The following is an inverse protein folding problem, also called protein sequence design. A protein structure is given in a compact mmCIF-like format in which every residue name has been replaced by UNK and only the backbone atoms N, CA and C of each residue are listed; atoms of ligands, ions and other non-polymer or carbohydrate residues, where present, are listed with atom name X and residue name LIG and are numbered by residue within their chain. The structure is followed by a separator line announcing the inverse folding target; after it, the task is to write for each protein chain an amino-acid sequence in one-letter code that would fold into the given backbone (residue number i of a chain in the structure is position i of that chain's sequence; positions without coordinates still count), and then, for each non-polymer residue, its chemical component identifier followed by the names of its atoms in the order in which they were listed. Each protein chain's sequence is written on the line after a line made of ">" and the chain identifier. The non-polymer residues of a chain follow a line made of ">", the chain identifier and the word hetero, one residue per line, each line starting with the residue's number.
data_IF_746980424555
#
_entry.id   IF_746980424555
#
_cell.length_a   1.000
_cell.length_b   1.000
_cell.length_c   1.000
_cell.angle_alpha   90.00
_cell.angle_beta   90.00
_cell.angle_gamma   90.00
#
_symmetry.space_group_name_H-M   'P 1'
#
loop_
_entity.id
_entity.type
_entity.pdbx_description
1 polymer ?
#
# COMPACT_ATOMS: atom_id res chain seq x y z
N UNK A 1 -13.98 -43.21 -19.26
CA UNK A 1 -14.67 -41.96 -18.53
C UNK A 1 -13.71 -41.88 -17.19
N UNK A 2 -12.89 -40.37 -17.20
CA UNK A 2 -12.55 -40.03 -16.07
C UNK A 2 -12.30 -38.50 -16.91
N UNK A 3 -13.20 -37.66 -15.92
CA UNK A 3 -13.34 -36.33 -16.27
C UNK A 3 -12.79 -35.99 -15.03
N UNK A 4 -11.35 -35.53 -14.51
CA UNK A 4 -10.89 -34.58 -13.41
C UNK A 4 -11.65 -33.28 -13.22
N UNK A 5 -12.21 -33.15 -12.25
CA UNK A 5 -13.04 -32.23 -11.49
C UNK A 5 -11.40 -31.34 -11.37
N UNK A 6 -11.38 -30.19 -12.10
CA UNK A 6 -10.31 -29.05 -11.55
C UNK A 6 -10.49 -28.50 -10.22
N UNK A 7 -9.73 -29.01 -9.42
CA UNK A 7 -9.78 -28.19 -8.10
C UNK A 7 -10.34 -26.38 -8.72
N UNK A 8 -11.00 -26.22 -7.95
CA UNK A 8 -11.42 -24.53 -7.82
C UNK A 8 -10.81 -24.15 -6.85
N UNK A 9 -8.85 -23.36 -7.00
CA UNK A 9 -8.75 -22.79 -5.76
C UNK A 9 -9.44 -21.72 -5.17
N UNK A 10 -9.52 -22.07 -4.08
CA UNK A 10 -10.40 -21.06 -3.58
C UNK A 10 -9.44 -20.00 -2.73
N UNK A 11 -9.99 -19.24 -3.75
CA UNK A 11 -8.94 -17.61 -3.58
C UNK A 11 -10.12 -17.24 -2.65
N UNK A 12 -9.15 -17.24 -1.48
CA UNK A 12 -9.62 -16.90 0.04
C UNK A 12 -9.74 -15.32 -0.71
N UNK A 13 -10.90 -14.70 -0.95
CA UNK A 13 -11.52 -13.05 -1.09
C UNK A 13 -11.72 -12.78 0.27
N UNK A 14 -10.81 -11.57 0.50
CA UNK A 14 -10.91 -10.87 1.97
C UNK A 14 -12.15 -9.66 1.56
N UNK A 15 -13.28 -10.10 0.77
CA UNK A 15 -13.95 -8.55 0.61
C UNK A 15 -14.95 -9.11 1.80
N UNK A 16 -15.23 -9.93 1.73
CA UNK A 16 -16.48 -10.63 3.28
C UNK A 16 -15.34 -8.80 4.66
N UNK A 17 -14.26 -9.78 4.94
CA UNK A 17 -13.48 -9.39 6.16
C UNK A 17 -13.46 -8.36 5.67
N UNK A 18 -12.84 -7.45 4.85
CA UNK A 18 -12.78 -6.34 4.76
C UNK A 18 -14.23 -4.94 4.81
N UNK A 19 -15.60 -5.79 4.69
CA UNK A 19 -16.36 -5.03 4.67
C UNK A 19 -16.91 -5.28 6.45
N UNK A 20 -16.82 -6.28 6.60
CA UNK A 20 -16.99 -6.22 8.31
C UNK A 20 -16.47 -5.64 9.28
N UNK A 21 -14.82 -5.37 8.82
CA UNK A 21 -13.85 -4.24 9.35
C UNK A 21 -13.99 -2.75 8.96
N UNK A 22 -14.99 -2.05 8.08
CA UNK A 22 -15.13 -1.27 7.50
C UNK A 22 -14.99 0.00 9.11
N UNK A 23 -14.37 0.96 8.73
CA UNK A 23 -15.12 2.14 9.93
C UNK A 23 -16.61 2.48 10.04
N UNK A 24 -16.92 2.65 10.86
CA UNK A 24 -18.36 2.95 11.07
C UNK A 24 -18.82 4.31 10.45
N UNK A 25 -19.64 4.36 9.52
CA UNK A 25 -19.71 5.96 8.82
C UNK A 25 -18.51 6.30 8.62
N UNK A 26 -17.67 5.41 7.81
CA UNK A 26 -16.68 6.07 6.88
C UNK A 26 -17.03 6.96 5.63
N UNK A 27 -16.04 8.28 5.73
CA UNK A 27 -16.36 9.43 4.66
C UNK A 27 -17.69 10.40 4.96
N UNK A 28 -18.09 9.84 6.71
CA UNK A 28 -19.44 10.90 7.18
C UNK A 28 -19.06 11.43 8.25
N UNK A 29 -19.83 12.77 8.32
CA UNK A 29 -19.33 13.98 9.71
C UNK A 29 -18.76 12.72 10.76
N UNK A 30 -19.72 11.85 11.21
CA UNK A 30 -19.68 10.82 12.07
C UNK A 30 -19.17 9.49 12.16
N UNK A 31 -17.92 9.55 11.27
CA UNK A 31 -17.13 8.83 11.43
C UNK A 31 -16.60 8.02 12.90
N UNK A 32 -16.54 6.70 13.02
CA UNK A 32 -15.79 6.23 13.98
C UNK A 32 -14.50 6.95 14.14
N UNK A 33 -13.90 6.66 15.55
CA UNK A 33 -12.48 7.34 15.74
C UNK A 33 -11.58 6.37 15.68
N UNK A 34 -10.16 6.10 15.04
CA UNK A 34 -9.21 5.73 14.78
C UNK A 34 -8.93 4.71 15.70
N UNK A 35 -9.19 5.07 16.94
CA UNK A 35 -8.85 4.33 17.81
C UNK A 35 -9.80 3.11 18.64
N UNK A 36 -10.52 3.34 18.61
CA UNK A 36 -12.12 2.44 18.67
C UNK A 36 -12.11 1.66 17.61
N UNK A 37 -11.75 1.97 16.21
CA UNK A 37 -12.04 0.98 14.94
C UNK A 37 -10.82 -0.17 14.91
N UNK A 38 -9.60 0.49 15.54
CA UNK A 38 -8.49 -0.42 15.54
C UNK A 38 -8.35 -1.36 16.84
N UNK A 39 -9.15 -0.97 17.63
CA UNK A 39 -9.33 -2.15 18.99
C UNK A 39 -10.12 -3.78 17.99
N UNK A 40 -11.15 -3.18 17.01
CA UNK A 40 -11.97 -4.08 16.66
C UNK A 40 -10.89 -4.72 15.43
N UNK A 41 -10.63 -3.88 14.46
CA UNK A 41 -9.67 -4.40 13.46
C UNK A 41 -8.78 -5.61 14.56
N UNK A 42 -8.06 -5.31 15.08
CA UNK A 42 -7.05 -6.28 15.66
C UNK A 42 -7.49 -7.52 16.14
N UNK A 43 -8.96 -7.59 16.99
CA UNK A 43 -9.85 -8.53 16.87
C UNK A 43 -9.55 -9.88 15.67
N UNK A 44 -9.63 -9.00 14.75
CA UNK A 44 -9.51 -9.60 13.31
C UNK A 44 -8.18 -9.91 12.82
N UNK A 45 -7.40 -8.78 12.63
CA UNK A 45 -6.17 -9.21 11.85
C UNK A 45 -5.19 -8.67 13.24
N UNK A 46 -4.55 -9.38 14.04
CA UNK A 46 -3.80 -9.46 14.83
C UNK A 46 -2.46 -8.51 14.47
N UNK A 47 -2.24 -9.66 12.94
CA UNK A 47 -0.67 -9.55 12.69
C UNK A 47 -0.67 -8.24 12.04
N UNK A 48 -1.20 -7.30 11.93
CA UNK A 48 -1.04 -6.01 11.17
C UNK A 48 -0.55 -5.04 12.06
N UNK A 49 0.55 -4.23 11.61
CA UNK A 49 0.96 -2.96 12.33
C UNK A 49 -0.20 -1.64 12.83
N UNK A 50 -0.50 -1.44 13.60
CA UNK A 50 -1.17 0.33 13.99
C UNK A 50 -0.93 0.74 12.82
N UNK A 51 0.46 1.22 12.49
CA UNK A 51 0.70 2.24 11.73
C UNK A 51 0.34 1.53 10.06
N UNK A 52 0.01 0.15 9.93
CA UNK A 52 -0.34 0.35 8.51
C UNK A 52 -1.81 -0.26 9.04
N UNK A 53 -2.61 -0.46 9.58
CA UNK A 53 -4.02 -0.37 10.28
C UNK A 53 -4.58 0.90 9.65
N UNK A 54 -4.08 2.07 10.38
CA UNK A 54 -4.21 3.26 9.90
C UNK A 54 -4.33 3.95 8.67
N UNK A 55 -2.91 3.74 7.93
CA UNK A 55 -2.39 4.56 6.93
C UNK A 55 -3.29 3.60 5.81
N UNK A 56 -3.56 2.54 5.98
CA UNK A 56 -4.42 1.67 4.50
C UNK A 56 -5.62 1.28 5.11
N UNK A 57 -5.70 0.82 5.86
CA UNK A 57 -7.23 -0.03 5.96
C UNK A 57 -8.52 1.47 6.27
N UNK A 58 -8.20 1.73 7.46
CA UNK A 58 -8.39 3.20 8.05
C UNK A 58 -9.11 4.34 7.54
N UNK A 59 -7.84 5.01 6.82
CA UNK A 59 -7.72 6.08 6.09
C UNK A 59 -8.51 5.60 4.61
N UNK A 60 -8.07 4.51 3.97
CA UNK A 60 -8.83 4.44 2.77
C UNK A 60 -9.36 2.84 2.06
N UNK A 61 -10.58 2.32 3.15
CA UNK A 61 -11.06 1.53 3.13
C UNK A 61 -11.50 1.19 1.75
N UNK A 62 -12.31 1.94 1.51
CA UNK A 62 -13.25 2.09 0.39
C UNK A 62 -12.20 1.91 -1.04
N UNK A 63 -11.03 2.07 -0.90
CA UNK A 63 -10.37 2.21 -1.94
C UNK A 63 -9.39 0.85 -2.07
N UNK A 64 -8.98 -0.02 -0.41
CA UNK A 64 -9.11 -1.29 -0.14
C UNK A 64 -9.93 -2.13 -0.69
N UNK A 65 -10.41 -1.84 -0.53
CA UNK A 65 -12.25 -2.81 -0.34
C UNK A 65 -11.91 -3.67 -2.59
N UNK A 66 -11.81 -2.29 -2.81
CA UNK A 66 -12.08 -1.85 -4.11
C UNK A 66 -10.78 -2.86 -5.25
N UNK A 67 -9.54 -2.00 -4.78
CA UNK A 67 -8.27 -2.50 -5.63
C UNK A 67 -7.17 -3.77 -5.23
N UNK A 68 -7.88 -4.69 -3.73
CA UNK A 68 -7.44 -5.54 -2.84
C UNK A 68 -7.92 -6.33 -1.72
N UNK A 69 -8.93 -6.03 -2.21
CA UNK A 69 -10.03 -7.09 -1.53
C UNK A 69 -9.73 -8.65 -1.49
N UNK A 70 -9.01 -8.77 -2.91
CA UNK A 70 -9.01 -10.41 -3.49
C UNK A 70 -7.99 -10.80 -2.77
N UNK A 71 -7.12 -10.05 -2.19
CA UNK A 71 -5.75 -10.47 -1.58
C UNK A 71 -6.46 -11.27 0.05
N UNK A 72 -5.69 -11.89 0.52
CA UNK A 72 -5.53 -12.99 1.61
C UNK A 72 -5.09 -12.04 3.00
N UNK A 73 -5.92 -11.04 3.06
CA UNK A 73 -5.72 -10.19 4.36
C UNK A 73 -5.07 -11.29 6.04
N UNK A 74 -5.83 -12.50 6.24
CA UNK A 74 -5.51 -12.74 7.13
C UNK A 74 -4.20 -13.42 7.61
N UNK A 75 -3.85 -14.06 6.23
CA UNK A 75 -2.25 -14.48 6.00
C UNK A 75 -1.25 -13.74 6.01
N UNK A 76 -1.94 -12.11 5.75
CA UNK A 76 -0.79 -11.17 5.38
C UNK A 76 0.48 -11.38 6.95
N UNK A 77 1.89 -11.48 6.58
CA UNK A 77 2.79 -11.11 7.67
C UNK A 77 3.46 -9.86 7.38
N UNK A 78 3.50 -8.68 8.30
CA UNK A 78 4.76 -7.60 7.35
C UNK A 78 5.80 -7.37 8.20
N UNK A 79 6.75 -7.03 7.84
CA UNK A 79 8.03 -6.96 8.08
C UNK A 79 8.45 -4.96 8.29
N UNK A 80 8.99 -4.63 8.95
CA UNK A 80 9.63 -3.35 8.74
C UNK A 80 11.31 -3.14 8.42
N UNK A 81 11.38 -3.05 7.16
CA UNK A 81 12.58 -3.16 6.24
C UNK A 81 12.94 -1.59 6.29
N UNK A 82 14.45 -1.34 6.05
CA UNK A 82 15.15 -0.29 5.32
C UNK A 82 16.05 -0.49 4.17
N UNK A 83 15.52 0.18 3.10
CA UNK A 83 15.85 0.25 1.61
C UNK A 83 16.50 1.15 1.27
N UNK A 84 17.58 1.27 0.65
CA UNK A 84 18.19 2.34 -0.26
C UNK A 84 17.56 2.80 -1.27
N UNK A 85 17.45 4.76 -1.18
CA UNK A 85 17.15 4.78 -2.65
C UNK A 85 16.86 4.40 -3.75
N UNK A 86 17.87 3.89 -4.08
CA UNK A 86 18.35 3.26 -5.44
C UNK A 86 17.63 1.82 -5.14
N UNK A 87 17.57 1.06 -4.75
CA UNK A 87 17.34 -0.51 -4.54
C UNK A 87 15.56 -0.25 -4.44
N UNK A 88 14.73 0.43 -4.00
CA UNK A 88 13.29 1.35 -3.82
C UNK A 88 12.92 2.02 -4.71
N UNK A 89 14.09 2.98 -5.85
CA UNK A 89 13.51 2.93 -7.24
C UNK A 89 13.36 1.95 -8.41
N UNK A 90 14.49 1.22 -8.22
CA UNK A 90 14.58 -0.01 -9.18
C UNK A 90 13.32 -1.30 -9.11
N UNK A 91 13.39 -1.30 -7.65
CA UNK A 91 12.60 -2.78 -7.35
C UNK A 91 11.38 -2.69 -6.79
N UNK A 92 10.85 -1.41 -6.67
CA UNK A 92 9.28 -1.52 -6.36
C UNK A 92 8.29 -1.17 -7.45
N UNK A 93 7.83 -1.88 -7.89
CA UNK A 93 6.60 -1.78 -9.01
C UNK A 93 5.11 -1.21 -8.84
N UNK A 94 4.31 -0.87 -9.90
CA UNK A 94 2.73 -0.48 -9.48
C UNK A 94 2.49 -0.27 -10.81
N UNK A 95 1.34 -1.11 -10.98
CA UNK A 95 0.84 -1.11 -12.03
C UNK A 95 -0.52 0.18 -12.33
N UNK A 96 0.43 1.11 -11.53
CA UNK A 96 -0.25 2.88 -11.93
C UNK A 96 0.98 3.50 -11.80
N UNK A 97 1.92 3.22 -12.67
CA UNK A 97 3.57 3.91 -13.12
C UNK A 97 3.26 5.38 -13.88
N UNK A 98 2.02 5.81 -14.59
CA UNK A 98 1.62 6.93 -15.28
C UNK A 98 0.71 7.74 -14.13
N UNK A 99 0.47 7.24 -12.86
CA UNK A 99 0.21 7.74 -11.94
C UNK A 99 1.63 8.73 -10.60
N UNK A 100 2.53 7.87 -10.68
CA UNK A 100 3.46 7.78 -10.04
C UNK A 100 4.46 8.96 -11.00
N UNK A 101 4.36 8.97 -12.61
CA UNK A 101 5.06 10.04 -13.01
C UNK A 101 4.32 10.92 -12.99
N UNK A 102 2.82 11.35 -13.25
CA UNK A 102 1.91 12.55 -12.68
C UNK A 102 2.45 13.06 -11.86
N UNK A 103 2.58 12.26 -10.44
CA UNK A 103 2.34 12.56 -9.30
C UNK A 103 4.06 13.68 -9.26
N UNK A 104 5.21 12.89 -9.64
CA UNK A 104 6.72 13.09 -9.78
C UNK A 104 6.52 14.74 -9.92
N UNK A 105 6.26 15.00 -11.00
CA UNK A 105 6.22 15.98 -12.00
C UNK A 105 5.09 17.16 -11.22
N UNK A 106 4.47 16.84 -10.91
CA UNK A 106 3.58 17.73 -9.90
C UNK A 106 4.27 18.81 -8.46
N UNK A 107 5.50 17.72 -8.29
CA UNK A 107 6.11 18.50 -7.05
C UNK A 107 6.46 20.00 -7.39
N UNK A 108 7.24 19.86 -8.97
CA UNK A 108 7.50 21.58 -9.06
C UNK A 108 6.42 22.32 -9.36
N UNK A 109 5.17 22.09 -9.24
CA UNK A 109 4.46 23.03 -9.35
C UNK A 109 4.01 24.02 -7.70
N UNK A 110 4.39 24.93 -7.83
CA UNK A 110 3.92 26.08 -6.84
C UNK A 110 2.96 25.99 -5.98
N UNK A 111 1.54 25.42 -6.71
CA UNK A 111 0.32 24.99 -5.87
C UNK A 111 0.83 24.06 -5.02
N UNK A 112 1.55 22.68 -5.49
CA UNK A 112 2.07 21.66 -4.51
C UNK A 112 3.19 21.72 -3.81
N UNK A 113 3.71 22.31 -3.75
CA UNK A 113 4.62 23.08 -2.62
C UNK A 113 4.37 23.38 -1.17
N UNK A 114 2.78 23.53 -1.26
CA UNK A 114 2.25 24.08 -0.19
C UNK A 114 1.47 22.99 0.78
N UNK A 115 1.86 21.47 -0.05
CA UNK A 115 1.44 20.39 0.36
C UNK A 115 2.44 20.13 1.74
N UNK A 116 1.58 19.84 2.85
CA UNK A 116 2.63 19.19 3.80
C UNK A 116 2.94 17.92 3.89
N UNK A 117 2.46 16.91 2.85
CA UNK A 117 3.66 15.84 3.02
C UNK A 117 4.65 16.50 1.57
N UNK A 118 4.41 17.44 0.82
CA UNK A 118 5.40 17.56 0.19
C UNK A 118 6.82 18.35 1.07
N UNK A 119 6.19 19.79 1.92
CA UNK A 119 7.28 20.08 2.70
C UNK A 119 7.63 19.16 3.70
N UNK A 120 7.30 18.58 4.13
CA UNK A 120 7.88 17.31 5.10
C UNK A 120 8.62 16.34 4.50
N UNK A 121 8.37 16.27 3.31
CA UNK A 121 9.33 15.15 2.63
C UNK A 121 10.57 15.82 2.02
N UNK A 122 10.76 16.75 1.72
CA UNK A 122 11.76 18.00 0.92
C UNK A 122 12.63 17.93 2.21
N UNK A 123 12.02 18.62 3.36
CA UNK A 123 13.00 18.81 4.87
C UNK A 123 13.49 17.73 5.52
N UNK A 124 12.89 16.45 4.81
CA UNK A 124 13.63 15.14 5.77
C UNK A 124 14.65 14.25 4.96
N UNK A 125 14.10 14.95 3.66
CA UNK A 125 14.63 13.88 2.40
C UNK A 125 14.21 12.23 2.23
N UNK A 126 12.98 12.19 3.16
CA UNK A 126 11.84 10.79 3.27
C UNK A 126 10.90 11.12 3.80
N UNK A 127 9.75 10.08 3.79
CA UNK A 127 8.61 9.72 4.22
C UNK A 127 8.46 10.28 5.28
N UNK A 128 7.17 10.90 6.00
CA UNK A 128 6.90 10.82 7.09
C UNK A 128 6.22 9.20 8.00
N UNK A 129 5.65 8.75 6.79
CA UNK A 129 5.37 7.18 7.46
C UNK A 129 5.84 6.06 6.62
N UNK A 130 5.91 5.22 6.48
CA UNK A 130 6.77 3.80 5.71
C UNK A 130 5.59 3.08 4.77
N UNK A 131 5.80 3.42 2.94
CA UNK A 131 4.85 2.92 2.77
C UNK A 131 4.82 1.44 2.34
N UNK A 132 3.78 0.62 2.18
CA UNK A 132 3.41 -0.44 2.18
C UNK A 132 3.96 -1.66 0.85
N UNK A 133 4.30 -2.54 0.82
CA UNK A 133 5.15 -2.77 -0.42
C UNK A 133 4.57 -4.32 -0.44
N UNK A 134 4.03 -4.90 -1.16
CA UNK A 134 3.59 -6.77 -1.00
C UNK A 134 4.85 -7.26 -2.09
N UNK A 135 5.23 -8.26 -1.26
CA UNK A 135 6.48 -9.23 -1.71
C UNK A 135 5.71 -10.90 -1.84
N UNK A 136 6.05 -10.86 -2.86
CA UNK A 136 5.44 -11.88 -3.41
C UNK A 136 6.27 -12.92 -4.65
N UNK A 137 5.82 -14.19 -4.52
CA UNK A 137 6.83 -15.16 -5.94
C UNK A 137 6.64 -15.05 -7.01
N UNK A 138 5.68 -14.16 -7.82
CA UNK A 138 4.65 -15.33 -9.22
C UNK A 138 3.81 -13.98 -9.66
N UNK A 139 3.88 -13.49 -10.68
CA UNK A 139 2.68 -12.70 -11.64
C UNK A 139 1.45 -12.59 -10.53
N UNK A 140 0.58 -11.80 -10.36
CA UNK A 140 -0.34 -11.98 -9.63
C UNK A 140 -1.78 -11.29 -10.14
N UNK A 141 -2.76 -11.69 -10.54
CA UNK A 141 -3.79 -11.61 -11.64
C UNK A 141 -4.96 -10.54 -10.92
N UNK A 142 -5.11 -9.30 -10.68
CA UNK A 142 -6.13 -8.46 -9.90
C UNK A 142 -7.09 -8.87 -10.33
N UNK A 143 -8.65 -8.86 -9.63
CA UNK A 143 -9.85 -8.99 -10.27
C UNK A 143 -10.24 -7.83 -11.29
N UNK A 144 -9.41 -6.95 -10.83
CA UNK A 144 -9.99 -5.64 -12.14
C UNK A 144 -8.77 -5.99 -13.74
N UNK A 145 -8.56 -6.77 -13.68
CA UNK A 145 -7.31 -7.23 -14.60
C UNK A 145 -6.24 -6.54 -14.96
N UNK A 146 -5.87 -5.53 -14.00
CA UNK A 146 -4.29 -5.23 -13.62
C UNK A 146 -3.40 -6.92 -13.30
N UNK A 147 -2.14 -6.76 -13.71
CA UNK A 147 -0.88 -7.14 -13.68
C UNK A 147 -0.30 -6.96 -12.20
N UNK A 148 0.25 -7.51 -11.24
CA UNK A 148 1.29 -7.75 -10.48
C UNK A 148 2.33 -8.05 -10.85
N UNK A 149 3.38 -7.47 -10.78
CA UNK A 149 4.67 -7.94 -11.66
C UNK A 149 5.66 -8.26 -10.06
N UNK A 150 6.15 -9.45 -9.95
CA UNK A 150 6.76 -9.72 -9.07
C UNK A 150 8.06 -9.68 -9.28
N UNK A 151 8.89 -9.12 -7.60
CA UNK A 151 8.47 -9.28 -6.56
C UNK A 151 7.99 -8.27 -5.93
N UNK A 152 7.91 -7.09 -6.17
CA UNK A 152 7.66 -6.01 -5.37
C UNK A 152 6.82 -5.01 -5.44
N UNK A 153 5.31 -4.92 -5.34
CA UNK A 153 4.25 -3.89 -5.96
C UNK A 153 4.24 -3.32 -4.45
N UNK A 154 3.92 -2.02 -4.73
CA UNK A 154 3.29 -1.01 -4.20
C UNK A 154 1.73 -1.46 -4.26
N UNK A 155 1.74 -1.04 -2.33
CA UNK A 155 0.12 -1.23 -2.15
C UNK A 155 -0.73 0.10 -1.68
N UNK A 156 0.36 0.36 -0.95
CA UNK A 156 0.23 2.12 -0.65
C UNK A 156 1.00 2.95 -0.15
N UNK A 157 1.36 3.98 -0.55
CA UNK A 157 2.21 5.29 -1.11
C UNK A 157 2.20 5.89 -2.14
N UNK A 158 1.83 5.72 -3.19
CA UNK A 158 1.73 5.96 -4.39
C UNK A 158 2.16 7.70 -4.28
N UNK A 159 2.04 8.23 -3.74
CA UNK A 159 2.56 9.54 -3.60
C UNK A 159 3.80 9.84 -2.81
N UNK A 160 4.05 9.08 -2.09
CA UNK A 160 5.18 9.40 -1.10
C UNK A 160 6.49 8.59 -2.20
N UNK A 161 5.98 7.64 -3.04
CA UNK A 161 6.49 6.97 -3.97
C UNK A 161 7.09 8.18 -4.50
N UNK A 162 6.38 8.62 -5.61
CA UNK A 162 5.94 9.90 -6.62
C UNK A 162 7.09 11.07 -5.79
N UNK A 163 6.55 11.40 -5.10
CA UNK A 163 7.88 12.50 -4.18
C UNK A 163 9.15 11.85 -3.88
N UNK A 164 9.68 11.13 -3.85
CA UNK A 164 10.44 10.42 -3.48
C UNK A 164 11.65 10.30 -5.22
N UNK A 165 10.66 9.80 -5.92
CA UNK A 165 11.25 10.01 -7.44
C UNK A 165 11.66 11.39 -7.80
N UNK A 166 10.48 12.47 -7.46
CA UNK A 166 10.72 13.40 -7.71
C UNK A 166 12.07 14.56 -7.23
N UNK A 167 12.19 14.31 -5.98
CA UNK A 167 13.35 15.16 -5.13
C UNK A 167 14.85 14.33 -6.05
N UNK A 168 14.55 12.76 -6.24
CA UNK A 168 16.00 12.19 -7.21
C UNK A 168 16.13 12.96 -8.24
N UNK A 169 15.05 13.13 -9.25
CA UNK A 169 15.46 13.63 -10.40
C UNK A 169 15.18 15.43 -10.78
N UNK A 170 15.42 16.14 -9.66
CA UNK A 170 15.18 17.72 -9.02
C UNK A 170 16.61 17.61 -8.03
N UNK A 171 17.79 16.27 -8.09
CA UNK A 171 19.10 17.05 -7.37
C UNK A 171 18.77 17.59 -6.02
N UNK A 172 17.12 16.94 -5.41
CA UNK A 172 17.18 17.53 -3.86
C UNK A 172 17.90 16.51 -2.90
N UNK A 173 17.68 17.16 -1.87
CA UNK A 173 18.30 16.08 -0.95
C UNK A 173 17.64 14.73 -0.08
N UNK A 174 17.75 13.79 -0.41
CA UNK A 174 17.43 12.21 -0.10
C UNK A 174 18.36 11.91 1.14
N UNK A 175 17.92 11.03 1.66
CA UNK A 175 18.37 10.44 2.51
C UNK A 175 18.50 8.97 1.99
N UNK A 176 19.86 8.44 2.52
CA UNK A 176 20.36 7.21 1.87
C UNK A 176 19.89 6.13 1.91
N UNK A 177 18.40 5.97 2.95
CA UNK A 177 17.99 4.74 3.74
C UNK A 177 16.49 5.13 3.84
N UNK A 178 15.62 4.29 4.13
CA UNK A 178 14.39 4.75 3.74
C UNK A 178 13.60 3.61 4.34
N UNK A 179 12.82 3.26 5.48
CA UNK A 179 11.78 2.38 6.47
C UNK A 179 10.31 2.20 5.19
N UNK A 180 10.20 1.18 4.75
CA UNK A 180 8.70 0.18 4.28
C UNK A 180 8.61 -0.50 5.17
N UNK A 181 6.99 -1.15 4.53
CA UNK A 181 6.69 -2.30 5.17
C UNK A 181 6.68 -3.15 4.37
N UNK A 182 7.17 -4.27 3.99
CA UNK A 182 7.49 -5.47 3.38
C UNK A 182 5.68 -6.58 4.01
N UNK A 183 4.67 -6.43 3.11
CA UNK A 183 4.02 -7.43 3.31
C UNK A 183 4.36 -8.60 2.52
N UNK A 184 4.18 -9.82 2.84
CA UNK A 184 3.96 -11.46 2.55
C UNK A 184 2.29 -11.97 2.67
N UNK A 185 1.80 -12.00 1.75
CA UNK A 185 1.22 -12.92 1.57
C UNK A 185 1.15 -14.40 1.35
N UNK A 186 0.83 -15.67 2.15
CA UNK A 186 0.86 -16.79 1.71
C UNK A 186 0.78 -17.17 0.44
N UNK A 187 2.11 -17.65 -0.12
CA UNK A 187 1.65 -18.31 -1.36
C UNK A 187 1.03 -19.99 -1.53
N UNK A 188 -0.26 -20.07 -2.02
CA UNK A 188 -1.41 -21.28 -2.28
C UNK A 188 -0.62 -21.77 -3.46
#
# INVERSE_FOLDING_TARGET
>A
MSSNEKGSDIMIRSDRLLYEIGPDGFGERHCESLDHWKQRAHMTLPNFPDDVLEQWLYRHWKGVMYNWGWLDFRGMVFTKETWSTEDILAKVQTPSQDVIDRLSQRMTNVMFQRSWLVQNMTERGTWPVAPIVLDFERDLYASNGKILKAPFNLLEGHHRLAYLKGLVEQGEYVRDQHELWIAKIPVH
#
